data_IF_111047151488
#
_entry.id   IF_111047151488
#
_cell.length_a   1.000
_cell.length_b   1.000
_cell.length_c   1.000
_cell.angle_alpha   90.00
_cell.angle_beta   90.00
_cell.angle_gamma   90.00
#
_symmetry.space_group_name_H-M   'P 1'
#
loop_
_entity.id
_entity.type
_entity.pdbx_description
1 polymer ?
#
# COMPACT_ATOMS: atom_id res chain seq x y z
N UNK A 1 -17.15 -15.44 32.67
CA UNK A 1 -16.25 -16.32 33.26
C UNK A 1 -15.52 -15.34 34.44
N UNK A 2 -15.07 -16.09 35.47
CA UNK A 2 -14.27 -15.40 36.47
C UNK A 2 -13.30 -14.51 36.46
N UNK A 3 -13.11 -13.34 36.05
CA UNK A 3 -12.28 -12.41 36.20
C UNK A 3 -11.82 -11.30 37.23
N UNK A 4 -10.98 -11.20 37.14
CA UNK A 4 -10.50 -9.75 38.67
C UNK A 4 -9.25 -9.24 37.84
N UNK A 5 -9.50 -7.77 38.03
CA UNK A 5 -8.65 -6.75 37.92
C UNK A 5 -8.69 -5.81 39.14
N UNK A 6 -7.41 -5.24 39.08
CA UNK A 6 -6.53 -4.92 40.34
C UNK A 6 -5.47 -4.10 40.05
N UNK A 7 -5.14 -3.33 41.29
CA UNK A 7 -3.78 -2.22 41.08
C UNK A 7 -3.47 -2.01 41.79
N UNK A 8 -1.86 -3.82 42.09
CA UNK A 8 -0.75 -4.04 43.08
C UNK A 8 0.26 -2.67 43.21
N UNK A 9 0.52 -2.14 44.13
CA UNK A 9 1.64 -1.84 43.76
C UNK A 9 3.25 -2.63 43.89
N UNK A 10 4.37 -2.31 43.17
CA UNK A 10 5.62 -3.79 43.31
C UNK A 10 5.97 -3.27 44.72
N UNK A 11 6.62 -4.37 45.17
CA UNK A 11 7.77 -4.19 46.46
C UNK A 11 8.97 -4.14 46.37
N UNK A 12 9.33 -4.75 45.20
CA UNK A 12 10.71 -5.29 45.29
C UNK A 12 11.90 -4.50 44.29
N UNK A 13 11.24 -3.34 43.58
CA UNK A 13 11.90 -2.27 42.64
C UNK A 13 11.29 -0.98 43.16
N UNK A 14 12.20 -0.08 44.12
CA UNK A 14 11.90 1.28 43.84
C UNK A 14 12.61 2.10 42.71
N UNK A 15 11.75 3.65 42.77
CA UNK A 15 12.37 4.58 41.64
C UNK A 15 13.90 5.20 42.46
N UNK A 16 13.95 6.19 42.07
CA UNK A 16 15.30 6.74 42.76
C UNK A 16 14.58 7.75 43.50
N UNK A 17 13.53 7.72 43.51
CA UNK A 17 12.97 8.81 44.53
C UNK A 17 11.89 7.73 45.92
N UNK A 18 12.23 6.60 45.92
CA UNK A 18 11.33 5.64 46.42
C UNK A 18 10.13 5.37 47.04
N UNK A 19 9.58 5.51 45.47
CA UNK A 19 8.19 5.61 45.27
C UNK A 19 8.36 3.79 44.04
N UNK A 20 7.07 3.15 44.26
CA UNK A 20 6.99 1.82 43.28
C UNK A 20 6.13 2.14 42.57
N UNK A 21 6.69 1.15 41.24
CA UNK A 21 5.53 1.45 40.25
C UNK A 21 4.18 0.46 40.74
N UNK A 22 3.10 1.27 40.41
CA UNK A 22 1.40 0.76 40.69
C UNK A 22 1.80 0.06 38.99
N UNK A 23 0.93 -1.06 39.30
CA UNK A 23 0.34 -2.00 37.95
C UNK A 23 -1.16 -2.26 37.85
N UNK A 24 -1.61 -2.61 36.54
CA UNK A 24 -2.82 -3.62 36.20
C UNK A 24 -2.50 -4.71 36.91
N UNK A 25 -3.33 -5.12 37.55
CA UNK A 25 -2.97 -6.79 37.49
C UNK A 25 -4.67 -7.35 36.78
N UNK A 26 -4.86 -8.36 35.47
CA UNK A 26 -5.92 -8.86 35.10
C UNK A 26 -5.23 -10.52 35.48
N UNK A 27 -6.49 -11.13 36.14
CA UNK A 27 -6.32 -12.35 36.42
C UNK A 27 -7.74 -13.51 35.83
N UNK A 28 -7.50 -14.24 35.14
CA UNK A 28 -8.79 -15.18 34.46
C UNK A 28 -8.05 -16.67 34.42
N UNK A 29 -9.02 -17.85 34.66
CA UNK A 29 -8.33 -19.06 35.58
C UNK A 29 -7.33 -19.19 35.95
N UNK A 30 -6.86 -18.38 37.11
CA UNK A 30 -6.26 -18.54 38.45
C UNK A 30 -4.78 -18.19 37.76
N UNK A 31 -4.71 -17.25 36.76
CA UNK A 31 -3.51 -17.07 35.74
C UNK A 31 -3.70 -15.70 35.96
N UNK A 32 -2.20 -15.23 36.03
CA UNK A 32 -2.27 -13.37 36.13
C UNK A 32 -1.46 -13.11 35.27
N UNK A 33 -1.27 -11.50 35.03
CA UNK A 33 -0.71 -10.61 33.72
C UNK A 33 -0.48 -9.73 35.01
N UNK A 34 0.33 -9.27 34.65
CA UNK A 34 0.59 -7.36 34.84
C UNK A 34 1.38 -6.72 33.69
N UNK A 35 0.39 -5.48 33.77
CA UNK A 35 0.58 -4.10 32.66
C UNK A 35 1.30 -2.83 33.75
N UNK A 36 2.61 -2.52 33.54
CA UNK A 36 2.78 -0.75 33.47
C UNK A 36 2.35 -0.14 33.06
N UNK A 37 1.94 0.99 34.22
CA UNK A 37 0.99 1.87 34.11
C UNK A 37 1.50 3.52 33.88
N UNK A 38 2.99 3.31 33.90
CA UNK A 38 3.98 4.35 34.31
C UNK A 38 3.20 5.42 35.57
N UNK A 39 2.53 5.13 36.60
CA UNK A 39 2.36 5.31 37.79
C UNK A 39 3.42 4.73 38.95
N UNK A 40 3.43 5.68 39.70
CA UNK A 40 4.34 5.57 41.13
C UNK A 40 3.95 5.72 42.21
N UNK A 41 3.63 5.37 43.31
CA UNK A 41 2.85 5.26 44.44
C UNK A 41 4.23 5.37 45.59
N UNK A 42 4.55 6.33 46.52
CA UNK A 42 5.00 6.25 47.84
C UNK A 42 4.14 5.52 48.91
N UNK A 43 4.72 4.62 49.42
CA UNK A 43 4.33 3.08 50.13
C UNK A 43 3.31 4.29 51.59
N UNK A 44 3.94 5.30 51.87
CA UNK A 44 3.53 6.10 53.14
C UNK A 44 1.97 6.66 52.04
N UNK A 45 2.10 7.05 50.92
CA UNK A 45 0.65 7.47 50.53
C UNK A 45 -0.06 6.65 49.63
N UNK A 46 -0.03 5.45 49.51
CA UNK A 46 -0.63 4.23 49.00
C UNK A 46 -1.71 3.55 50.04
N UNK A 47 -2.68 2.66 50.00
CA UNK A 47 -3.40 2.34 50.20
C UNK A 47 -3.87 0.98 49.65
N UNK A 48 -3.44 0.07 50.64
CA UNK A 48 -2.62 -1.83 49.51
C UNK A 48 -4.23 -2.46 49.51
N UNK A 49 -4.76 -1.96 50.60
CA UNK A 49 -6.01 -2.49 50.93
C UNK A 49 -7.64 -2.40 49.66
N UNK A 50 -7.20 -0.13 49.07
CA UNK A 50 -7.94 0.52 48.51
C UNK A 50 -7.40 0.49 47.05
N UNK A 51 -6.21 0.31 46.94
CA UNK A 51 -5.30 -0.02 45.78
C UNK A 51 -5.35 1.77 45.23
N UNK A 52 -5.13 2.97 46.03
CA UNK A 52 -5.73 3.82 45.33
C UNK A 52 -4.25 4.51 46.37
N UNK A 53 -4.23 5.66 45.74
CA UNK A 53 -3.82 7.11 46.76
C UNK A 53 -4.25 7.41 48.06
N UNK A 54 -3.77 7.67 49.06
CA UNK A 54 -4.30 8.56 50.23
C UNK A 54 -4.16 10.00 49.98
N UNK A 55 -5.68 10.18 50.06
CA UNK A 55 -6.00 12.12 49.99
C UNK A 55 -5.39 12.30 51.63
N UNK A 56 -4.72 13.40 51.50
CA UNK A 56 -4.56 14.01 53.08
C UNK A 56 -5.64 15.24 53.09
N UNK A 57 -6.25 15.56 54.03
CA UNK A 57 -7.17 16.70 54.44
C UNK A 57 -6.48 17.65 55.32
N UNK A 58 -6.82 18.60 55.70
CA UNK A 58 -6.42 19.90 55.91
C UNK A 58 -4.45 20.36 56.16
N UNK A 59 -4.37 20.45 55.06
CA UNK A 59 -3.42 20.86 54.55
C UNK A 59 -3.08 21.91 54.35
N UNK A 60 -2.08 22.62 54.78
CA UNK A 60 -1.63 24.19 55.26
C UNK A 60 -0.90 24.41 54.09
N UNK A 61 0.13 23.69 53.85
CA UNK A 61 1.74 23.96 53.49
C UNK A 61 1.16 23.83 51.28
N UNK A 62 1.88 24.95 50.65
CA UNK A 62 1.66 24.82 49.01
C UNK A 62 2.18 23.75 48.32
N UNK A 63 3.32 23.25 48.68
CA UNK A 63 3.89 22.26 48.50
C UNK A 63 2.65 20.76 48.41
N UNK A 64 2.68 20.66 49.65
CA UNK A 64 1.82 18.94 50.07
C UNK A 64 0.02 19.65 49.46
N UNK A 65 -0.22 20.72 49.16
CA UNK A 65 -1.43 20.92 48.05
C UNK A 65 -1.42 19.87 47.18
N UNK A 66 -0.07 20.74 46.29
CA UNK A 66 0.48 20.13 44.88
C UNK A 66 0.18 18.72 44.63
N UNK A 67 1.04 17.71 45.56
CA UNK A 67 1.28 16.65 45.77
C UNK A 67 0.00 15.44 46.17
N UNK A 68 -0.59 16.28 46.68
CA UNK A 68 -1.75 15.91 47.01
C UNK A 68 -2.95 15.78 45.44
N UNK A 69 -2.70 16.79 45.30
CA UNK A 69 -3.70 17.18 43.35
C UNK A 69 -2.40 16.10 42.91
N UNK A 70 -1.89 15.93 42.89
CA UNK A 70 -1.22 14.71 42.17
C UNK A 70 -1.29 13.15 42.19
N UNK A 71 -1.71 13.38 43.73
CA UNK A 71 -2.40 11.82 43.87
C UNK A 71 -4.41 11.97 43.56
N UNK A 72 -4.60 12.72 43.93
CA UNK A 72 -6.00 12.68 43.54
C UNK A 72 -6.31 12.70 41.88
N UNK A 73 -4.93 13.36 40.92
CA UNK A 73 -5.03 12.90 39.50
C UNK A 73 -4.60 11.09 39.07
N UNK A 74 -3.79 10.73 40.32
CA UNK A 74 -3.29 9.33 39.86
C UNK A 74 -4.98 8.17 40.24
N UNK A 75 -4.97 8.94 41.65
CA UNK A 75 -7.09 8.32 41.29
C UNK A 75 -7.63 8.60 40.43
N UNK A 76 -8.09 9.51 40.20
CA UNK A 76 -8.82 9.46 38.67
C UNK A 76 -8.50 8.67 37.38
N UNK A 77 -7.13 8.35 37.23
CA UNK A 77 -6.14 8.03 36.16
C UNK A 77 -6.36 6.46 36.77
N UNK A 78 -6.25 6.12 37.62
CA UNK A 78 -6.70 4.62 38.18
C UNK A 78 -8.16 3.94 37.73
N UNK A 79 -9.06 5.11 37.74
CA UNK A 79 -10.64 5.11 37.60
C UNK A 79 -10.37 4.82 36.01
N UNK A 80 -9.81 5.60 35.39
CA UNK A 80 -10.60 5.36 33.73
C UNK A 80 -9.81 4.33 33.52
N UNK A 81 -8.73 3.54 33.83
CA UNK A 81 -8.13 2.05 33.72
C UNK A 81 -8.60 1.08 34.00
N UNK A 82 -9.31 1.56 35.13
CA UNK A 82 -10.46 -0.08 35.80
C UNK A 82 -12.01 0.06 34.89
N UNK A 83 -12.65 1.47 34.19
CA UNK A 83 -13.45 1.20 33.45
C UNK A 83 -12.85 0.57 32.07
N UNK A 84 -11.73 0.90 31.58
CA UNK A 84 -11.42 0.53 30.59
C UNK A 84 -11.03 -0.93 30.19
N UNK A 85 -10.00 -1.31 31.33
CA UNK A 85 -10.41 -2.38 31.74
C UNK A 85 -11.29 -3.68 31.26
N UNK A 86 -12.56 -2.95 32.16
CA UNK A 86 -13.90 -3.94 31.84
C UNK A 86 -14.65 -3.85 30.88
N UNK A 87 -14.93 -2.63 29.55
CA UNK A 87 -15.30 -2.15 28.85
C UNK A 87 -14.52 -2.97 27.93
N UNK A 88 -13.30 -3.84 27.73
CA UNK A 88 -12.37 -4.71 26.87
C UNK A 88 -13.29 -5.85 27.29
N UNK A 89 -13.22 -6.28 28.67
CA UNK A 89 -13.40 -7.61 28.57
C UNK A 89 -15.00 -7.46 28.37
N UNK A 90 -15.75 -7.07 28.75
CA UNK A 90 -16.99 -6.79 28.09
C UNK A 90 -17.62 -7.32 26.80
N UNK A 91 -16.96 -6.62 26.29
CA UNK A 91 -16.60 -6.10 24.58
C UNK A 91 -16.03 -7.77 23.97
N UNK A 92 -15.05 -8.29 25.08
CA UNK A 92 -14.73 -9.72 24.43
C UNK A 92 -15.92 -11.32 25.00
N UNK A 93 -16.58 -10.65 26.00
CA UNK A 93 -17.64 -11.23 26.45
C UNK A 93 -18.97 -11.48 25.45
N UNK A 94 -19.42 -9.87 25.10
CA UNK A 94 -20.32 -9.77 24.08
C UNK A 94 -20.19 -10.75 22.64
N UNK A 95 -18.94 -10.80 21.92
CA UNK A 95 -18.54 -11.19 21.03
C UNK A 95 -17.82 -12.40 20.80
N UNK A 96 -18.43 -13.24 22.15
CA UNK A 96 -18.14 -14.17 22.43
C UNK A 96 -16.63 -14.62 22.48
N UNK A 97 -15.85 -14.35 22.44
CA UNK A 97 -14.14 -14.82 22.55
C UNK A 97 -13.68 -15.12 23.86
N UNK A 98 -13.37 -16.17 23.58
CA UNK A 98 -12.92 -17.10 25.09
C UNK A 98 -11.50 -16.61 24.55
N UNK A 99 -10.98 -15.34 25.65
CA UNK A 99 -9.89 -14.05 24.92
C UNK A 99 -8.78 -14.57 26.23
N UNK A 100 -7.74 -14.74 25.65
CA UNK A 100 -6.60 -14.62 26.87
C UNK A 100 -5.97 -13.52 27.69
N UNK A 101 -4.73 -14.10 28.27
CA UNK A 101 -4.21 -12.79 28.81
C UNK A 101 -3.15 -11.95 28.09
N UNK A 102 -2.63 -12.61 27.24
CA UNK A 102 -1.87 -11.66 25.73
C UNK A 102 -3.01 -10.94 25.23
N UNK A 103 -4.10 -11.15 24.73
CA UNK A 103 -4.81 -10.57 23.84
C UNK A 103 -5.25 -9.31 24.33
N UNK A 104 -6.07 -9.68 26.43
CA UNK A 104 -6.16 -8.48 26.93
C UNK A 104 -5.00 -7.07 26.85
N UNK A 105 -3.52 -7.91 27.70
CA UNK A 105 -2.74 -6.68 27.60
C UNK A 105 -2.22 -6.09 26.04
N UNK A 106 -2.24 -6.70 24.91
CA UNK A 106 -2.11 -6.18 23.53
C UNK A 106 -3.53 -5.22 23.14
N UNK A 107 -4.78 -5.68 24.22
CA UNK A 107 -5.53 -4.57 23.57
C UNK A 107 -5.53 -3.42 24.76
N UNK A 108 -5.33 -3.77 25.91
CA UNK A 108 -5.29 -2.92 26.42
C UNK A 108 -3.85 -1.98 26.44
N UNK A 109 -3.17 -2.07 26.04
CA UNK A 109 -2.05 -1.51 25.54
C UNK A 109 -1.69 -0.86 24.03
N UNK A 110 -2.44 -1.33 23.38
CA UNK A 110 -2.70 -0.88 22.20
C UNK A 110 -4.14 0.23 22.30
N UNK A 111 -4.82 0.45 23.06
CA UNK A 111 -5.59 1.52 23.26
C UNK A 111 -4.80 2.60 23.71
N UNK A 112 -3.66 2.74 24.18
CA UNK A 112 -3.14 4.23 24.14
C UNK A 112 -2.92 4.57 22.68
N UNK A 113 -2.47 3.73 21.88
CA UNK A 113 -2.47 4.31 20.77
C UNK A 113 -3.85 4.27 19.37
N UNK A 114 -4.90 3.62 20.16
CA UNK A 114 -6.57 4.11 20.45
C UNK A 114 -6.81 5.40 19.69
N UNK A 115 -7.42 5.46 18.54
CA UNK A 115 -7.83 6.97 18.52
C UNK A 115 -7.05 7.64 17.95
N UNK A 116 -5.48 7.46 17.59
CA UNK A 116 -4.40 8.22 16.70
C UNK A 116 -4.07 8.24 15.51
N UNK A 117 -5.21 8.46 14.40
CA UNK A 117 -5.26 8.16 13.19
C UNK A 117 -3.67 8.04 12.59
N UNK A 118 -3.14 8.87 12.59
CA UNK A 118 -1.60 9.39 11.47
C UNK A 118 -0.66 8.03 12.20
N UNK A 119 -0.95 7.86 14.10
CA UNK A 119 0.28 6.83 14.30
C UNK A 119 0.01 5.81 13.38
N UNK A 120 -1.11 5.10 13.67
CA UNK A 120 -1.80 3.68 12.72
C UNK A 120 -1.43 3.88 12.02
N UNK A 121 -1.41 4.96 10.74
CA UNK A 121 -1.18 4.93 9.35
C UNK A 121 0.27 4.62 9.05
N UNK A 122 0.93 4.95 10.03
CA UNK A 122 2.87 4.96 9.92
C UNK A 122 3.28 3.93 10.48
N UNK A 123 2.72 3.39 11.62
CA UNK A 123 2.62 1.80 11.81
C UNK A 123 2.32 0.63 10.63
N UNK A 124 1.57 1.04 9.68
CA UNK A 124 1.07 0.49 8.84
C UNK A 124 2.01 0.51 7.51
N UNK A 125 2.32 1.64 7.09
CA UNK A 125 3.59 1.74 6.12
C UNK A 125 4.63 1.16 6.35
N UNK A 126 4.87 0.74 7.81
CA UNK A 126 6.13 0.58 8.34
C UNK A 126 5.55 -1.38 8.23
N UNK A 127 4.68 -1.69 8.75
CA UNK A 127 4.77 -3.10 8.39
C UNK A 127 4.76 -3.42 7.19
N UNK A 128 3.99 -2.81 5.94
CA UNK A 128 4.03 -3.04 5.05
C UNK A 128 5.58 -2.95 4.25
N UNK A 129 6.02 -2.46 4.43
CA UNK A 129 7.71 -1.71 4.59
C UNK A 129 8.47 -3.63 4.55
N UNK A 130 8.61 -3.69 5.96
CA UNK A 130 8.97 -4.71 6.62
C UNK A 130 8.58 -5.94 5.89
N UNK A 131 7.54 -6.02 5.60
CA UNK A 131 7.18 -7.33 4.51
C UNK A 131 7.42 -7.64 3.33
N UNK A 132 7.96 -6.22 2.74
CA UNK A 132 8.48 -6.33 1.51
C UNK A 132 7.48 -6.09 0.24
N UNK A 133 6.09 -5.32 0.75
CA UNK A 133 5.27 -4.87 -0.12
C UNK A 133 5.66 -3.30 -0.33
N UNK A 134 6.55 -3.14 -0.83
CA UNK A 134 7.43 -1.71 -1.11
C UNK A 134 6.56 -0.93 -1.94
N UNK A 135 6.10 -1.14 -3.08
CA UNK A 135 5.37 -0.62 -3.54
C UNK A 135 3.87 -0.14 -3.08
N UNK A 136 3.13 -1.09 -1.95
CA UNK A 136 1.80 -0.45 -1.41
C UNK A 136 2.26 0.75 -0.50
N UNK A 137 3.13 0.06 0.56
CA UNK A 137 4.08 1.26 1.53
C UNK A 137 4.23 2.90 1.05
N UNK A 138 4.84 2.72 -0.53
CA UNK A 138 5.01 3.95 -1.26
C UNK A 138 3.58 4.86 -1.50
N UNK A 139 3.01 3.71 -2.13
CA UNK A 139 1.00 4.52 -2.08
C UNK A 139 1.02 5.09 -0.83
N UNK A 140 1.00 4.76 0.24
CA UNK A 140 0.08 4.79 1.59
C UNK A 140 1.13 6.45 2.11
N UNK A 141 2.23 5.90 1.95
CA UNK A 141 3.44 6.99 2.51
C UNK A 141 3.10 8.54 1.61
N UNK A 142 3.06 8.18 0.45
CA UNK A 142 2.05 9.29 -0.55
C UNK A 142 0.89 9.97 -0.17
N UNK A 143 -0.02 9.15 0.05
CA UNK A 143 -1.82 9.39 0.64
C UNK A 143 -1.25 9.97 2.05
N UNK A 144 0.01 9.75 2.69
CA UNK A 144 -0.21 10.34 4.49
C UNK A 144 0.41 11.93 3.88
N UNK A 145 1.45 12.26 3.39
CA UNK A 145 1.94 13.27 3.62
C UNK A 145 1.22 14.27 2.39
N UNK A 146 0.17 13.55 1.47
CA UNK A 146 -0.66 14.60 1.46
C UNK A 146 -1.91 14.83 2.10
N UNK A 147 -2.24 14.49 3.00
CA UNK A 147 -3.10 14.17 3.81
C UNK A 147 -2.36 15.26 4.89
N UNK A 148 -1.02 15.05 5.32
CA UNK A 148 -0.10 16.23 6.05
C UNK A 148 -0.56 17.45 5.55
N UNK A 149 -0.11 17.64 4.16
CA UNK A 149 -0.39 18.95 3.21
C UNK A 149 -1.20 19.55 3.40
N UNK A 150 -2.90 18.81 3.54
CA UNK A 150 -3.83 19.19 3.85
C UNK A 150 -4.18 19.84 5.47
N UNK A 151 -3.43 18.78 6.37
CA UNK A 151 -4.03 18.91 7.54
C UNK A 151 -2.78 18.71 8.53
N UNK A 152 -2.29 20.25 8.78
CA UNK A 152 -0.81 20.30 9.56
C UNK A 152 -1.25 19.27 11.40
N UNK A 153 -2.49 19.42 11.36
CA UNK A 153 -3.01 18.83 12.99
C UNK A 153 -3.17 17.10 12.52
N UNK A 154 -2.56 16.66 11.28
CA UNK A 154 -2.99 15.16 11.18
C UNK A 154 -2.29 14.27 12.75
N UNK A 155 -1.56 14.49 13.41
CA UNK A 155 -0.90 13.76 14.50
C UNK A 155 -1.79 14.25 15.45
N UNK A 156 -2.88 15.14 15.61
CA UNK A 156 -3.45 14.91 16.74
C UNK A 156 -4.84 14.07 16.34
N UNK A 157 -4.85 13.73 15.36
CA UNK A 157 -6.39 13.78 14.82
C UNK A 157 -6.74 12.63 15.10
N UNK A 158 -7.94 12.30 15.98
CA UNK A 158 -8.17 10.57 16.05
C UNK A 158 -8.91 10.05 14.54
N UNK A 159 -9.37 8.79 14.81
CA UNK A 159 -10.03 7.94 13.84
C UNK A 159 -11.72 8.87 13.77
N UNK A 160 -11.92 9.24 15.07
CA UNK A 160 -13.47 9.64 15.04
C UNK A 160 -13.51 11.61 14.37
N UNK A 161 -12.14 11.96 14.38
CA UNK A 161 -12.42 13.04 13.42
C UNK A 161 -12.11 13.16 11.84
N UNK A 162 -12.21 11.81 11.23
CA UNK A 162 -11.61 11.51 9.71
C UNK A 162 -13.03 10.89 9.67
N UNK A 163 -14.17 11.84 9.23
CA UNK A 163 -15.45 11.64 9.01
C UNK A 163 -15.74 12.06 7.24
N UNK A 164 -17.41 11.90 7.06
CA UNK A 164 -17.39 12.13 6.08
C UNK A 164 -16.98 14.16 5.56
N UNK A 165 -17.23 14.90 6.29
CA UNK A 165 -16.82 16.00 5.91
C UNK A 165 -15.51 16.46 6.01
N UNK A 166 -14.69 15.64 7.06
CA UNK A 166 -13.40 15.67 6.71
C UNK A 166 -12.84 15.04 5.12
N UNK A 167 -13.11 14.03 4.32
CA UNK A 167 -13.16 13.14 3.32
C UNK A 167 -13.44 14.32 2.33
N UNK A 168 -14.40 15.32 2.68
CA UNK A 168 -15.20 16.46 1.45
C UNK A 168 -14.04 16.97 1.19
N UNK A 169 -13.64 17.60 2.53
CA UNK A 169 -12.27 19.10 2.99
C UNK A 169 -11.18 18.65 1.62
N UNK A 170 -11.21 17.24 2.73
CA UNK A 170 -9.74 16.65 1.09
C UNK A 170 -9.81 16.24 -0.09
N UNK A 171 -11.15 16.31 -0.48
CA UNK A 171 -11.09 16.06 -1.95
C UNK A 171 -11.67 17.55 -2.43
N UNK A 172 -11.96 18.46 -2.00
CA UNK A 172 -12.10 19.66 -2.04
C UNK A 172 -10.89 20.65 -2.61
N UNK A 173 -9.31 20.24 -0.94
CA UNK A 173 -8.36 20.50 -1.54
C UNK A 173 -7.52 20.16 -2.64
N UNK A 174 -7.49 18.52 -2.88
CA UNK A 174 -7.12 18.21 -3.49
C UNK A 174 -7.55 18.62 -5.45
N UNK A 175 -8.74 19.04 -5.53
CA UNK A 175 -9.36 19.43 -6.64
C UNK A 175 -8.94 21.20 -6.70
N UNK A 176 -8.38 21.70 -5.80
CA UNK A 176 -7.70 23.22 -5.62
C UNK A 176 -6.35 22.74 -6.08
N UNK A 177 -5.60 21.69 -5.95
CA UNK A 177 -4.42 21.46 -6.29
C UNK A 177 -4.38 21.29 -7.86
N UNK A 178 -5.44 20.80 -8.61
CA UNK A 178 -5.55 20.70 -9.81
C UNK A 178 -5.35 18.88 -9.90
N UNK A 179 -5.92 18.16 -8.99
CA UNK A 179 -5.82 16.85 -9.14
C UNK A 179 -6.65 16.26 -9.90
N UNK A 180 -6.68 15.26 -11.23
CA UNK A 180 -7.66 14.84 -11.93
C UNK A 180 -8.34 13.38 -11.13
N UNK A 181 -9.71 13.22 -11.60
CA UNK A 181 -10.47 12.36 -10.57
C UNK A 181 -9.99 11.28 -10.32
N UNK A 182 -8.87 10.45 -11.42
CA UNK A 182 -8.18 9.27 -11.10
C UNK A 182 -7.06 9.80 -10.04
N UNK A 183 -6.35 10.52 -9.78
CA UNK A 183 -5.07 10.65 -8.87
C UNK A 183 -6.35 10.78 -7.48
N UNK A 184 -7.40 11.69 -7.22
CA UNK A 184 -8.22 11.70 -6.09
C UNK A 184 -8.47 10.55 -6.26
N UNK A 185 -8.97 9.40 -7.05
CA UNK A 185 -9.39 8.22 -6.89
C UNK A 185 -8.57 7.45 -6.20
N UNK A 186 -6.82 7.13 -6.17
CA UNK A 186 -5.75 6.83 -6.08
C UNK A 186 -5.65 7.11 -4.41
N UNK A 187 -5.62 8.66 -4.08
CA UNK A 187 -5.45 8.92 -2.67
C UNK A 187 -6.57 8.34 -1.35
N UNK A 188 -8.21 8.27 -1.97
CA UNK A 188 -8.89 7.71 -1.30
C UNK A 188 -9.26 6.32 -1.44
N UNK A 189 -8.46 5.68 -2.11
CA UNK A 189 -8.20 4.12 -2.09
C UNK A 189 -7.49 3.82 -1.21
N UNK A 190 -6.51 4.49 -0.94
CA UNK A 190 -5.85 4.04 0.78
C UNK A 190 -5.94 4.51 1.60
N UNK A 191 -6.82 5.97 1.53
CA UNK A 191 -7.58 6.25 2.97
C UNK A 191 -8.59 5.15 3.18
N UNK A 192 -9.61 4.39 2.08
CA UNK A 192 -10.23 3.61 2.77
C UNK A 192 -9.82 2.99 2.91
N UNK A 193 -9.03 2.04 2.44
CA UNK A 193 -8.15 0.51 2.50
C UNK A 193 -7.66 1.25 4.60
N UNK A 194 -7.23 1.65 4.89
CA UNK A 194 -6.50 2.05 5.82
C UNK A 194 -7.87 1.92 6.82
N UNK A 195 -9.08 2.68 6.81
CA UNK A 195 -10.03 2.87 7.81
C UNK A 195 -10.64 1.93 8.01
N UNK A 196 -10.82 1.21 6.78
CA UNK A 196 -11.57 -0.50 7.07
C UNK A 196 -10.71 -1.62 7.58
N UNK A 197 -9.38 -1.22 7.64
CA UNK A 197 -8.25 -2.16 8.10
C UNK A 197 -8.60 -1.91 10.08
N UNK A 198 -8.13 -0.76 9.97
CA UNK A 198 -8.38 0.07 11.49
C UNK A 198 -10.25 -0.41 11.81
N UNK A 199 -11.32 0.16 11.40
CA UNK A 199 -12.49 -1.15 11.68
C UNK A 199 -12.14 -2.31 12.14
N UNK A 200 -11.26 -3.00 11.15
CA UNK A 200 -11.62 -4.49 11.37
C UNK A 200 -10.85 -4.85 12.29
N UNK A 201 -10.06 -4.03 13.01
CA UNK A 201 -8.76 -4.42 13.69
C UNK A 201 -9.36 -3.82 15.17
N UNK A 202 -10.72 -3.27 15.29
CA UNK A 202 -11.33 -2.63 16.24
C UNK A 202 -10.74 -1.23 17.11
N UNK A 203 -9.74 -0.66 16.19
CA UNK A 203 -8.95 0.26 16.37
C UNK A 203 -9.68 1.83 15.88
N UNK A 204 -10.71 1.98 14.80
CA UNK A 204 -11.14 2.82 13.82
C UNK A 204 -12.43 3.41 14.70
N UNK A 205 -13.10 4.02 13.47
CA UNK A 205 -14.23 4.71 14.34
C UNK A 205 -15.40 4.14 13.47
N UNK A 206 -16.07 3.22 13.33
CA UNK A 206 -17.29 2.41 12.83
C UNK A 206 -18.21 3.37 12.49
N UNK A 207 -19.05 4.71 13.84
CA UNK A 207 -19.88 5.37 13.97
C UNK A 207 -19.66 6.75 12.64
N UNK A 208 -18.34 7.20 12.93
CA UNK A 208 -17.95 8.06 11.72
C UNK A 208 -17.52 7.73 10.51
N UNK A 209 -17.41 6.81 9.55
CA UNK A 209 -16.56 5.87 8.62
C UNK A 209 -17.57 6.80 7.58
N UNK A 210 -16.66 7.28 6.84
CA UNK A 210 -16.62 8.43 5.56
C UNK A 210 -17.05 7.67 4.56
N UNK A 211 -17.13 5.97 4.15
CA UNK A 211 -17.50 5.59 2.84
C UNK A 211 -18.32 4.63 2.98
N UNK A 212 -18.98 4.23 3.78
CA UNK A 212 -20.30 3.46 4.05
C UNK A 212 -21.16 4.20 3.06
N UNK A 213 -22.40 3.35 3.60
CA UNK A 213 -23.45 3.80 2.64
C UNK A 213 -24.40 5.01 2.83
N UNK A 214 -24.51 6.17 1.64
CA UNK A 214 -24.48 7.11 1.60
C UNK A 214 -23.51 8.32 1.84
N UNK A 215 -22.23 8.02 2.08
CA UNK A 215 -20.86 8.42 2.28
C UNK A 215 -20.20 8.58 1.20
N UNK A 216 -18.97 9.08 1.52
CA UNK A 216 -18.20 9.10 -0.01
C UNK A 216 -18.16 8.69 -0.76
N UNK A 217 -18.35 8.23 -2.06
CA UNK A 217 -18.84 7.58 -3.35
C UNK A 217 -17.14 7.68 -4.20
N UNK A 218 -16.31 6.78 -3.40
CA UNK A 218 -14.69 6.28 -4.40
C UNK A 218 -14.55 6.26 -5.79
N UNK A 219 -15.56 5.37 -5.94
CA UNK A 219 -16.33 5.16 -7.58
C UNK A 219 -16.51 6.63 -8.46
N UNK A 220 -17.10 7.33 -8.34
CA UNK A 220 -17.71 8.34 -8.72
C UNK A 220 -16.22 9.48 -9.36
N UNK A 221 -15.26 9.06 -8.78
CA UNK A 221 -13.87 9.74 -9.36
C UNK A 221 -13.40 9.00 -10.27
N UNK A 222 -13.69 7.98 -11.02
CA UNK A 222 -13.31 7.67 -12.26
C UNK A 222 -13.38 8.33 -13.32
N UNK A 223 -12.62 9.04 -14.24
CA UNK A 223 -12.60 9.68 -14.89
C UNK A 223 -12.12 8.49 -16.11
N UNK A 224 -12.63 8.38 -17.55
CA UNK A 224 -12.30 7.64 -18.61
C UNK A 224 -10.80 8.40 -18.80
N UNK A 225 -9.59 7.94 -19.25
CA UNK A 225 -8.63 7.74 -19.70
C UNK A 225 -8.65 7.70 -21.30
N UNK A 226 -7.88 8.82 -22.16
CA UNK A 226 -7.97 8.29 -23.42
C UNK A 226 -6.89 7.57 -23.25
N UNK A 227 -7.34 6.30 -24.66
CA UNK A 227 -6.67 4.89 -24.78
C UNK A 227 -5.41 5.56 -25.41
N UNK A 228 -3.95 5.05 -25.54
CA UNK A 228 -3.17 5.92 -26.29
C UNK A 228 -2.25 4.70 -27.27
N UNK A 229 -2.84 3.72 -27.62
CA UNK A 229 -1.80 3.03 -28.75
C UNK A 229 -1.71 3.55 -30.21
N UNK A 230 -0.24 2.78 -30.73
CA UNK A 230 0.23 3.63 -32.03
C UNK A 230 -0.12 3.07 -32.76
N UNK A 231 -0.87 4.48 -34.28
CA UNK A 231 -1.28 3.69 -35.52
C UNK A 231 0.22 3.20 -35.89
N UNK A 232 -0.48 2.44 -37.30
CA UNK A 232 0.77 1.51 -37.74
C UNK A 232 1.40 1.95 -38.32
N UNK A 233 1.65 2.78 -39.02
CA UNK A 233 2.37 3.65 -39.49
C UNK A 233 3.32 4.55 -38.60
N UNK A 234 3.26 4.51 -37.26
CA UNK A 234 4.01 5.03 -36.68
C UNK A 234 4.86 3.93 -35.79
N UNK A 235 3.84 2.63 -35.20
CA UNK A 235 4.84 1.66 -34.93
C UNK A 235 5.52 1.19 -36.00
N UNK A 236 5.54 1.31 -37.18
CA UNK A 236 6.61 1.28 -38.74
C UNK A 236 7.63 1.72 -38.46
N UNK A 237 7.41 2.64 -38.18
CA UNK A 237 8.38 3.94 -38.20
C UNK A 237 9.31 2.99 -36.93
N UNK A 238 9.07 2.96 -35.43
CA UNK A 238 9.72 2.11 -34.38
C UNK A 238 10.60 1.77 -34.88
N UNK A 239 9.78 0.75 -35.50
CA UNK A 239 10.36 -0.94 -36.16
C UNK A 239 11.55 -0.68 -36.92
N UNK A 240 11.59 0.02 -37.92
CA UNK A 240 12.43 -0.13 -38.69
C UNK A 240 13.32 0.87 -39.03
N UNK A 241 13.41 2.20 -38.43
CA UNK A 241 14.32 3.08 -37.47
C UNK A 241 15.13 3.05 -36.42
N UNK A 242 16.59 3.48 -36.80
CA UNK A 242 17.52 3.54 -35.27
C UNK A 242 17.76 4.77 -34.79
N UNK A 243 17.50 4.79 -33.90
CA UNK A 243 17.66 5.92 -33.15
C UNK A 243 19.27 6.75 -32.93
N UNK A 244 19.40 7.63 -33.51
CA UNK A 244 21.07 7.91 -33.18
C UNK A 244 21.48 9.15 -31.61
N UNK A 245 20.36 9.08 -31.02
CA UNK A 245 20.92 9.01 -29.69
C UNK A 245 20.69 7.45 -28.93
N UNK A 246 21.88 7.11 -28.11
CA UNK A 246 22.04 5.73 -27.97
C UNK A 246 21.13 5.16 -26.65
N UNK A 247 20.86 6.15 -25.84
CA UNK A 247 19.78 6.06 -24.92
C UNK A 247 18.55 5.99 -25.45
N UNK A 248 18.17 6.50 -26.60
CA UNK A 248 16.58 6.92 -27.09
C UNK A 248 17.02 5.21 -27.86
N UNK A 249 17.78 4.76 -28.93
CA UNK A 249 17.85 3.43 -28.90
C UNK A 249 17.67 2.14 -28.20
N UNK A 250 18.18 2.40 -27.00
CA UNK A 250 17.88 1.71 -26.12
C UNK A 250 16.84 1.48 -25.28
N UNK A 251 16.04 2.64 -25.62
CA UNK A 251 14.58 2.97 -24.95
C UNK A 251 13.66 2.54 -26.50
N UNK A 252 13.86 2.62 -27.61
CA UNK A 252 13.61 2.10 -28.52
C UNK A 252 13.45 0.61 -28.57
N UNK A 253 14.73 -0.79 -27.87
CA UNK A 253 14.78 -1.44 -27.90
C UNK A 253 13.50 -2.68 -27.00
N UNK A 254 13.55 -1.43 -25.96
CA UNK A 254 12.33 -2.37 -24.64
C UNK A 254 11.21 -1.75 -25.11
N UNK A 255 10.96 -0.56 -25.62
CA UNK A 255 9.84 -0.57 -26.03
C UNK A 255 9.17 -1.64 -27.43
N UNK A 256 10.05 -2.09 -28.09
CA UNK A 256 9.59 -3.32 -28.93
C UNK A 256 9.73 -4.48 -28.61
N UNK A 257 11.01 -4.85 -27.38
CA UNK A 257 10.84 -6.15 -26.55
C UNK A 257 9.34 -6.13 -26.05
N UNK A 258 9.04 -5.09 -24.71
CA UNK A 258 7.22 -4.95 -24.24
C UNK A 258 6.63 -5.25 -25.38
N UNK A 259 6.28 -4.44 -26.72
CA UNK A 259 5.44 -4.70 -27.69
C UNK A 259 5.68 -6.75 -28.10
N UNK A 260 6.61 -7.03 -28.33
CA UNK A 260 6.52 -8.49 -29.06
C UNK A 260 6.49 -9.30 -28.09
N UNK A 261 6.37 -9.48 -26.84
CA UNK A 261 6.25 -9.51 -25.19
C UNK A 261 4.70 -9.28 -24.82
N UNK A 262 3.78 -9.21 -25.92
CA UNK A 262 2.80 -8.69 -25.30
C UNK A 262 2.26 -7.82 -24.71
N UNK A 263 3.20 -6.33 -24.53
CA UNK A 263 2.88 -5.57 -23.97
C UNK A 263 3.20 -6.13 -21.92
N UNK A 264 4.47 -6.63 -21.88
CA UNK A 264 5.21 -7.01 -20.63
C UNK A 264 5.34 -5.86 -20.03
N UNK A 265 5.25 -5.52 -18.61
CA UNK A 265 5.47 -4.08 -17.49
C UNK A 265 7.02 -3.97 -17.56
N UNK A 266 7.59 -2.67 -17.90
CA UNK A 266 8.49 -2.86 -17.26
C UNK A 266 9.36 -3.10 -15.67
N UNK A 267 8.45 -3.51 -14.94
CA UNK A 267 8.68 -4.10 -13.64
C UNK A 267 9.05 -5.48 -14.19
N UNK A 268 7.79 -5.91 -14.65
CA UNK A 268 8.14 -7.65 -15.09
C UNK A 268 9.24 -7.43 -15.88
N UNK A 269 9.64 -6.77 -17.27
CA UNK A 269 11.11 -6.65 -18.05
C UNK A 269 12.16 -6.80 -16.78
N UNK A 270 12.39 -5.75 -15.92
CA UNK A 270 13.27 -6.17 -14.91
C UNK A 270 13.91 -6.71 -14.30
N UNK A 271 12.36 -7.33 -14.20
CA UNK A 271 12.78 -9.05 -12.59
C UNK A 271 12.49 -9.66 -13.76
N UNK A 272 12.79 -10.20 -14.84
CA UNK A 272 13.18 -11.44 -15.75
C UNK A 272 14.63 -11.98 -15.31
N UNK A 273 14.68 -12.89 -15.45
CA UNK A 273 15.86 -13.82 -14.93
C UNK A 273 16.35 -15.04 -16.39
N UNK A 274 17.38 -15.14 -16.28
CA UNK A 274 17.58 -16.38 -17.40
C UNK A 274 16.76 -17.57 -17.26
N UNK A 275 16.72 -17.87 -15.59
CA UNK A 275 16.01 -19.32 -15.29
C UNK A 275 14.58 -19.56 -15.43
N UNK A 276 13.82 -18.17 -16.31
CA UNK A 276 12.79 -18.34 -16.79
C UNK A 276 12.51 -18.49 -17.97
N UNK A 277 13.22 -18.26 -18.83
CA UNK A 277 13.30 -19.14 -20.36
C UNK A 277 13.56 -20.97 -20.27
N UNK A 278 12.68 -21.18 -20.69
CA UNK A 278 11.91 -22.70 -20.70
C UNK A 278 12.33 -23.46 -22.08
N UNK A 279 12.84 -24.44 -22.44
CA UNK A 279 12.92 -25.23 -23.84
C UNK A 279 11.52 -26.03 -23.84
N UNK A 280 10.89 -26.07 -24.52
CA UNK A 280 9.80 -26.66 -25.09
C UNK A 280 10.00 -27.17 -26.17
N UNK A 281 8.92 -28.54 -26.81
CA UNK A 281 9.20 -28.82 -27.48
C UNK A 281 9.52 -28.48 -29.26
N UNK A 282 8.53 -27.31 -29.43
CA UNK A 282 8.36 -26.10 -30.67
C UNK A 282 9.39 -25.03 -30.30
N UNK A 283 10.08 -24.95 -29.28
CA UNK A 283 11.21 -23.66 -28.79
C UNK A 283 11.29 -23.19 -27.21
N UNK A 284 11.80 -22.43 -27.54
CA UNK A 284 12.20 -21.58 -25.96
C UNK A 284 11.11 -20.46 -25.85
N UNK A 285 10.73 -20.37 -24.64
CA UNK A 285 9.60 -19.47 -23.92
C UNK A 285 9.90 -18.41 -22.76
N UNK A 286 9.45 -17.53 -22.39
CA UNK A 286 9.58 -16.71 -21.09
C UNK A 286 8.75 -16.89 -20.66
N UNK A 287 8.49 -17.41 -19.24
CA UNK A 287 7.48 -18.08 -18.46
C UNK A 287 7.90 -17.18 -17.34
N UNK A 288 7.04 -16.53 -16.81
CA UNK A 288 6.59 -15.41 -15.70
C UNK A 288 5.39 -15.20 -14.89
N UNK A 289 5.82 -14.75 -14.03
CA UNK A 289 4.34 -14.35 -12.92
C UNK A 289 4.36 -12.91 -13.09
N UNK A 290 3.02 -11.83 -13.01
CA UNK A 290 3.42 -10.48 -13.14
C UNK A 290 4.15 -10.06 -11.80
N UNK A 291 4.77 -9.44 -11.08
CA UNK A 291 4.92 -8.98 -10.47
C UNK A 291 3.96 -8.20 -9.46
N UNK A 292 2.98 -7.55 -10.09
CA UNK A 292 1.99 -6.96 -9.58
C UNK A 292 1.11 -7.99 -8.30
N UNK A 293 0.95 -9.00 -9.48
CA UNK A 293 -0.22 -10.13 -8.73
C UNK A 293 0.82 -11.66 -8.41
N UNK A 294 1.90 -11.41 -8.46
CA UNK A 294 2.46 -13.01 -8.22
C UNK A 294 1.97 -13.80 -6.70
N UNK A 295 1.87 -12.27 -6.00
CA UNK A 295 1.43 -13.26 -4.46
C UNK A 295 0.17 -13.80 -3.98
N UNK A 296 -0.73 -13.05 -5.14
CA UNK A 296 -2.29 -14.05 -4.78
C UNK A 296 -2.14 -15.11 -5.71
N UNK A 297 -3.23 -16.05 -4.77
CA UNK A 297 -3.45 -17.49 -4.99
C UNK A 297 -4.20 -17.62 -6.89
N UNK A 298 -3.35 -18.72 -7.12
CA UNK A 298 -4.05 -18.99 -8.61
C UNK A 298 -3.73 -18.16 -9.59
N UNK A 299 -2.49 -17.30 -9.65
CA UNK A 299 -1.91 -16.86 -10.86
C UNK A 299 -1.68 -17.87 -11.43
N UNK A 300 -1.86 -17.94 -12.51
CA UNK A 300 -1.98 -18.66 -13.87
C UNK A 300 0.08 -17.52 -14.65
N UNK A 301 0.82 -18.71 -15.03
CA UNK A 301 2.27 -18.08 -15.08
C UNK A 301 1.66 -17.51 -16.98
N UNK A 302 2.21 -16.27 -17.22
CA UNK A 302 2.45 -16.07 -18.65
C UNK A 302 3.76 -16.95 -19.49
N UNK A 303 3.08 -17.51 -20.62
CA UNK A 303 4.26 -17.78 -21.44
C UNK A 303 4.41 -17.02 -22.68
N UNK A 304 5.63 -16.83 -23.15
CA UNK A 304 5.80 -16.07 -24.36
C UNK A 304 6.61 -16.89 -25.27
N UNK A 305 6.10 -17.04 -26.24
CA UNK A 305 7.37 -18.22 -27.52
C UNK A 305 8.43 -17.38 -27.65
N UNK A 306 9.16 -17.47 -27.63
CA UNK A 306 10.67 -16.67 -27.93
C UNK A 306 11.13 -16.62 -29.71
N UNK A 307 10.29 -15.48 -30.51
CA UNK A 307 10.48 -14.96 -32.15
C UNK A 307 11.86 -14.52 -31.81
N UNK A 308 12.42 -15.33 -33.90
CA UNK A 308 13.53 -14.49 -33.93
C UNK A 308 13.42 -12.95 -33.48
N UNK A 309 12.83 -12.35 -33.73
CA UNK A 309 12.73 -10.86 -33.12
C UNK A 309 12.89 -10.51 -31.71
N UNK A 310 12.60 -11.24 -30.66
CA UNK A 310 12.30 -11.03 -29.67
C UNK A 310 14.27 -11.69 -28.83
N UNK A 311 14.04 -12.80 -29.48
CA UNK A 311 15.73 -13.19 -29.72
C UNK A 311 16.59 -12.43 -29.97
N UNK A 312 16.55 -11.66 -31.01
CA UNK A 312 17.60 -9.98 -31.26
C UNK A 312 17.35 -9.04 -30.62
N UNK A 313 16.07 -8.94 -30.02
CA UNK A 313 16.12 -7.57 -29.21
C UNK A 313 17.27 -8.18 -27.91
N UNK A 314 16.86 -9.20 -27.49
CA UNK A 314 17.73 -9.85 -26.18
C UNK A 314 18.93 -9.91 -26.42
N UNK A 315 19.50 -10.04 -27.27
CA UNK A 315 20.79 -9.93 -27.60
C UNK A 315 21.77 -8.69 -28.08
N UNK A 316 20.87 -7.80 -28.64
CA UNK A 316 20.92 -6.51 -28.86
C UNK A 316 21.36 -5.39 -27.65
N UNK A 317 20.33 -5.88 -26.69
CA UNK A 317 19.61 -5.23 -25.34
C UNK A 317 21.25 -5.42 -24.82
N UNK A 318 21.31 -7.15 -24.19
CA UNK A 318 22.73 -7.45 -23.69
C UNK A 318 24.05 -7.18 -24.30
N UNK A 319 24.45 -7.06 -25.90
CA UNK A 319 25.63 -6.69 -26.49
C UNK A 319 25.52 -4.94 -25.89
N UNK A 320 24.42 -4.07 -26.05
CA UNK A 320 24.86 -2.76 -25.87
C UNK A 320 25.09 -2.33 -23.79
N UNK A 321 25.02 -3.18 -22.95
CA UNK A 321 25.00 -3.29 -21.42
C UNK A 321 24.89 -4.62 -21.17
N UNK A 322 26.45 -4.78 -20.56
CA UNK A 322 26.35 -6.35 -19.41
C UNK A 322 24.88 -6.34 -18.34
N UNK A 323 24.66 -7.24 -18.53
CA UNK A 323 23.93 -7.76 -17.39
C UNK A 323 24.26 -7.99 -15.95
N UNK A 324 24.31 -7.82 -15.03
CA UNK A 324 23.95 -8.22 -13.34
C UNK A 324 23.31 -9.35 -13.06
N UNK A 325 23.56 -10.16 -12.38
CA UNK A 325 23.42 -11.10 -11.45
C UNK A 325 22.80 -11.85 -12.39
N UNK A 326 21.68 -12.58 -12.11
CA UNK A 326 21.13 -13.38 -13.43
C UNK A 326 19.71 -12.36 -13.95
N UNK A 327 20.19 -11.70 -14.48
CA UNK A 327 18.49 -10.97 -15.30
C UNK A 327 18.56 -10.46 -16.54
N UNK A 328 17.76 -11.07 -17.28
CA UNK A 328 17.42 -11.19 -18.35
C UNK A 328 17.84 -9.99 -19.29
N UNK A 329 17.59 -8.63 -18.90
CA UNK A 329 18.01 -7.76 -19.50
C UNK A 329 18.59 -6.52 -18.98
N UNK A 330 19.30 -6.15 -19.17
CA UNK A 330 20.42 -4.80 -18.76
C UNK A 330 19.41 -3.15 -18.37
N UNK A 331 18.73 -3.96 -17.48
CA UNK A 331 17.31 -2.48 -17.13
C UNK A 331 18.43 -2.70 -15.64
N UNK A 332 18.36 -3.29 -14.82
CA UNK A 332 19.28 -3.39 -13.63
C UNK A 332 20.72 -3.04 -13.94
N UNK A 333 21.33 -2.06 -13.23
CA UNK A 333 22.46 -2.30 -13.89
C UNK A 333 23.80 -1.98 -12.83
N UNK A 334 23.13 -2.66 -11.25
CA UNK A 334 23.84 -2.96 -10.26
C UNK A 334 23.73 -4.27 -9.27
N UNK A 335 24.90 -4.84 -9.42
CA UNK A 335 24.90 -6.44 -8.92
C UNK A 335 24.33 -6.41 -7.43
N UNK A 336 23.69 -7.50 -6.96
CA UNK A 336 23.87 -7.48 -5.21
C UNK A 336 22.06 -6.83 -4.91
N UNK A 337 21.43 -6.11 -5.62
CA UNK A 337 20.56 -5.20 -5.21
C UNK A 337 19.24 -6.11 -4.87
N UNK A 338 18.94 -5.60 -3.73
CA UNK A 338 17.93 -6.50 -3.18
C UNK A 338 16.66 -5.45 -2.16
N UNK A 339 15.22 -5.94 -2.26
CA UNK A 339 14.35 -5.39 -1.38
C UNK A 339 14.10 -3.86 -2.17
N UNK A 340 14.22 -3.06 -1.70
CA UNK A 340 13.87 -1.42 -1.57
C UNK A 340 14.88 -0.65 -2.36
N UNK A 341 16.42 -1.75 -2.34
CA UNK A 341 16.99 -0.95 -3.22
C UNK A 341 17.21 -1.00 -4.69
N UNK A 342 16.62 -2.52 -4.74
CA UNK A 342 15.95 -2.97 -6.14
C UNK A 342 15.05 -2.45 -6.64
N UNK A 343 13.90 -1.96 -5.60
CA UNK A 343 12.66 -1.51 -6.27
C UNK A 343 12.69 0.17 -6.38
N UNK A 344 13.63 0.98 -5.74
CA UNK A 344 14.10 1.96 -5.85
C UNK A 344 15.12 2.88 -7.20
N UNK A 345 16.25 1.48 -7.55
CA UNK A 345 17.02 1.47 -8.78
C UNK A 345 16.07 1.41 -10.18
N UNK A 346 15.06 0.39 -10.08
CA UNK A 346 14.09 0.12 -10.85
C UNK A 346 13.13 1.09 -11.23
N UNK A 347 13.23 2.17 -10.42
CA UNK A 347 11.82 3.40 -10.58
C UNK A 347 12.89 4.16 -11.44
N UNK A 348 13.95 4.56 -10.77
CA UNK A 348 14.88 4.85 -11.15
C UNK A 348 15.49 5.23 -12.60
N UNK A 349 15.58 3.92 -13.03
CA UNK A 349 15.53 3.16 -14.30
C UNK A 349 14.13 3.42 -15.19
N UNK A 350 13.24 3.20 -14.54
CA UNK A 350 12.14 3.79 -15.36
C UNK A 350 11.79 4.82 -15.62
N UNK A 351 11.97 5.72 -14.64
CA UNK A 351 12.03 7.40 -15.49
C UNK A 351 12.69 7.55 -16.17
N UNK A 352 14.02 7.30 -16.28
CA UNK A 352 14.64 7.56 -17.54
C UNK A 352 14.36 6.87 -18.63
N UNK A 353 13.55 5.73 -18.49
CA UNK A 353 12.87 5.06 -19.84
C UNK A 353 11.96 5.96 -20.54
N UNK A 354 10.92 6.62 -19.51
CA UNK A 354 9.95 7.26 -19.90
C UNK A 354 10.74 8.48 -20.70
N UNK A 355 11.79 9.10 -19.75
CA UNK A 355 12.26 10.01 -20.60
C UNK A 355 12.90 10.43 -22.03
N UNK A 356 13.61 9.28 -22.12
CA UNK A 356 13.93 8.74 -23.76
C UNK A 356 12.89 7.80 -24.65
N UNK A 357 11.61 7.76 -23.99
CA UNK A 357 10.88 7.41 -24.96
C UNK A 357 10.51 8.46 -25.48
N UNK A 358 9.87 10.19 -24.95
CA UNK A 358 9.46 11.24 -25.22
C UNK A 358 10.68 11.49 -26.00
N UNK A 359 11.95 11.85 -25.80
CA UNK A 359 13.04 11.85 -27.18
C UNK A 359 13.36 11.36 -28.05
N UNK A 360 13.05 9.59 -28.00
CA UNK A 360 12.42 9.05 -28.98
C UNK A 360 11.53 9.54 -30.16
N UNK A 361 10.44 9.74 -29.41
CA UNK A 361 8.84 10.11 -30.39
C UNK A 361 9.77 11.60 -30.95
N UNK A 362 9.93 12.33 -30.63
CA UNK A 362 10.54 13.89 -31.13
C UNK A 362 11.78 13.71 -31.85
N UNK A 363 12.51 12.60 -32.21
CA UNK A 363 13.77 12.57 -32.77
C UNK A 363 13.29 11.78 -33.85
N UNK A 364 12.23 11.02 -33.49
CA UNK A 364 11.37 10.24 -35.13
C UNK A 364 10.01 10.74 -35.55
N UNK A 365 9.64 12.17 -35.36
CA UNK A 365 8.83 13.16 -35.37
C UNK A 365 7.22 12.01 -35.63
N UNK A 366 7.18 11.78 -34.24
CA UNK A 366 6.09 10.98 -33.99
C UNK A 366 5.86 12.10 -32.68
N UNK A 367 4.54 12.10 -33.44
CA UNK A 367 3.14 13.32 -33.16
C UNK A 367 2.27 12.79 -32.18
N UNK A 368 3.40 11.83 -30.78
CA UNK A 368 2.36 11.02 -29.93
C UNK A 368 2.97 10.88 -28.93
N UNK A 369 2.35 11.21 -27.50
CA UNK A 369 2.76 10.69 -26.01
C UNK A 369 3.27 9.49 -25.79
N UNK A 370 4.78 9.20 -26.64
CA UNK A 370 4.89 7.89 -26.22
C UNK A 370 5.53 7.59 -24.77
N UNK A 371 4.89 6.39 -24.20
CA UNK A 371 4.99 5.94 -22.96
C UNK A 371 5.47 4.46 -22.60
N UNK A 372 5.80 3.70 -21.49
CA UNK A 372 5.67 2.56 -21.72
C UNK A 372 4.40 1.88 -21.75
N UNK A 373 3.70 2.19 -21.44
CA UNK A 373 2.07 1.13 -21.04
C UNK A 373 1.35 1.90 -22.86
N UNK A 374 2.16 2.56 -23.43
CA UNK A 374 1.69 2.91 -24.89
C UNK A 374 2.30 1.53 -25.53
N UNK A 375 2.78 0.82 -25.48
CA UNK A 375 3.40 -0.70 -25.92
C UNK A 375 2.25 -1.46 -25.66
N UNK A 376 2.44 -1.73 -24.47
CA UNK A 376 0.91 -2.79 -24.35
C UNK A 376 -0.48 -2.26 -24.45
N UNK A 377 -1.13 -0.72 -25.01
CA UNK A 377 -2.02 -0.41 -25.93
C UNK A 377 -2.00 -0.87 -27.15
N UNK A 378 -0.73 -0.54 -27.65
CA UNK A 378 -0.53 -1.12 -29.20
C UNK A 378 -0.60 -2.59 -29.59
N UNK A 379 0.38 -3.45 -28.49
CA UNK A 379 0.08 -5.10 -28.82
C UNK A 379 -1.76 -5.57 -28.59
N UNK A 380 -1.91 -5.15 -27.59
CA UNK A 380 -3.43 -5.56 -27.57
C UNK A 380 -4.25 -5.09 -28.75
N UNK A 381 -4.39 -4.02 -29.25
CA UNK A 381 -4.82 -3.21 -30.64
C UNK A 381 -4.56 -4.19 -31.72
N UNK A 382 -3.39 -4.08 -32.29
CA UNK A 382 -2.54 -5.39 -33.05
C UNK A 382 -3.29 -6.54 -32.39
N UNK A 383 -3.56 -7.11 -32.08
CA UNK A 383 -3.79 -8.37 -31.78
C UNK A 383 -6.09 -8.35 -31.80
N UNK A 384 -6.10 -7.19 -31.27
CA UNK A 384 -7.88 -7.29 -31.35
C UNK A 384 -7.87 -7.20 -33.26
N UNK A 385 -7.28 -6.19 -34.28
CA UNK A 385 -6.93 -5.79 -35.34
C UNK A 385 -6.39 -6.89 -36.21
N UNK A 386 -6.11 -8.03 -35.54
CA UNK A 386 -6.16 -9.50 -37.13
C UNK A 386 -6.79 -10.00 -35.99
N UNK A 387 -8.12 -10.20 -35.64
CA UNK A 387 -9.25 -11.18 -35.17
C UNK A 387 -9.14 -11.86 -33.52
N UNK A 388 -7.64 -11.48 -33.19
CA UNK A 388 -7.65 -12.27 -32.27
C UNK A 388 -8.93 -12.67 -31.17
N UNK A 389 -9.26 -13.45 -30.80
CA UNK A 389 -10.35 -13.30 -30.00
C UNK A 389 -9.85 -12.58 -28.33
N UNK A 390 -10.84 -11.96 -27.37
CA UNK A 390 -10.51 -10.96 -26.55
C UNK A 390 -10.12 -12.06 -25.37
N UNK A 391 -10.66 -13.67 -24.97
CA UNK A 391 -10.00 -14.31 -23.98
C UNK A 391 -8.70 -14.40 -24.40
N UNK A 392 -8.27 -14.96 -25.32
CA UNK A 392 -6.72 -15.19 -25.53
C UNK A 392 -6.04 -13.92 -25.54
N UNK A 393 -6.21 -12.81 -25.94
CA UNK A 393 -5.89 -11.33 -25.48
C UNK A 393 -5.70 -11.51 -24.21
N UNK A 394 -6.86 -11.37 -23.38
CA UNK A 394 -6.65 -11.47 -21.95
C UNK A 394 -5.84 -12.03 -21.64
N UNK A 395 -5.67 -13.56 -21.92
CA UNK A 395 -4.57 -14.53 -21.22
C UNK A 395 -3.13 -13.82 -21.70
N UNK A 396 -2.85 -13.66 -22.97
CA UNK A 396 -1.86 -12.99 -23.45
C UNK A 396 -1.49 -12.21 -22.78
N UNK A 397 -2.30 -10.86 -22.11
CA UNK A 397 -2.01 -9.97 -21.36
C UNK A 397 -1.44 -9.92 -19.66
N UNK A 398 -1.86 -11.84 -19.05
CA UNK A 398 -1.82 -12.01 -17.87
C UNK A 398 -3.21 -10.99 -17.46
N UNK A 399 -4.16 -10.50 -17.95
CA UNK A 399 -5.58 -10.04 -16.92
C UNK A 399 -6.22 -11.20 -16.09
N UNK A 400 -6.09 -10.82 -14.96
CA UNK A 400 -7.01 -11.86 -13.78
C UNK A 400 -8.78 -12.00 -14.46
N UNK A 401 -9.11 -11.09 -15.48
CA UNK A 401 -10.51 -10.87 -15.27
C UNK A 401 -10.35 -10.03 -16.83
N UNK A 402 -11.58 -10.63 -17.49
CA UNK A 402 -12.25 -10.01 -18.95
C UNK A 402 -12.19 -8.88 -19.00
N UNK A 403 -12.95 -8.22 -18.00
CA UNK A 403 -13.75 -6.58 -17.73
C UNK A 403 -11.91 -5.88 -17.65
N UNK A 404 -11.07 -6.49 -17.06
CA UNK A 404 -9.97 -5.36 -17.39
C UNK A 404 -9.77 -5.42 -18.58
N UNK A 405 -9.65 -6.79 -19.94
CA UNK A 405 -9.12 -6.88 -20.86
C UNK A 405 -10.31 -5.93 -21.83
N UNK A 406 -11.30 -5.66 -21.77
CA UNK A 406 -12.64 -5.01 -22.19
C UNK A 406 -12.45 -3.19 -21.95
N UNK A 407 -12.22 -2.93 -20.86
CA UNK A 407 -11.57 -1.67 -20.72
C UNK A 407 -10.39 -1.06 -22.14
N UNK A 408 -9.10 -1.94 -22.31
CA UNK A 408 -8.43 -1.81 -23.19
C UNK A 408 -9.07 -1.94 -24.69
N UNK A 409 -10.01 -2.82 -25.03
CA UNK A 409 -10.94 -2.90 -26.12
C UNK A 409 -12.65 -2.25 -26.72
N UNK A 410 -12.74 -1.92 -25.71
CA UNK A 410 -14.30 -1.03 -25.94
C UNK A 410 -14.65 -0.40 -26.86
N UNK A 411 -13.55 0.14 -27.80
CA UNK A 411 -13.92 0.88 -28.63
C UNK A 411 -13.12 0.48 -30.09
N UNK A 412 -14.47 -0.59 -30.81
CA UNK A 412 -14.04 -0.98 -32.14
C UNK A 412 -13.56 0.29 -33.26
N UNK A 413 -12.58 0.73 -33.94
CA UNK A 413 -12.62 1.73 -34.37
C UNK A 413 -13.66 1.69 -35.53
N UNK A 414 -13.83 2.73 -36.33
CA UNK A 414 -14.90 2.83 -37.00
C UNK A 414 -14.88 1.91 -38.63
N UNK A 415 -13.52 1.87 -38.83
CA UNK A 415 -13.35 0.81 -39.85
C UNK A 415 -13.64 -0.45 -39.42
N UNK A 416 -13.65 -1.34 -38.30
CA UNK A 416 -13.86 -2.47 -38.25
C UNK A 416 -15.20 -2.58 -38.14
N UNK A 417 -16.05 -1.81 -37.52
CA UNK A 417 -17.53 -1.37 -37.78
C UNK A 417 -17.70 -1.85 -39.29
N UNK A 418 -17.02 -1.05 -39.57
CA UNK A 418 -17.49 -0.66 -41.23
C UNK A 418 -17.26 -2.08 -42.39
N UNK A 419 -16.08 -2.90 -42.00
CA UNK A 419 -15.61 -4.02 -42.68
C UNK A 419 -16.76 -5.16 -41.63
N UNK A 420 -17.29 -5.20 -40.38
CA UNK A 420 -18.17 -6.26 -40.09
C UNK A 420 -19.64 -5.52 -40.96
N UNK A 421 -20.17 -4.29 -41.01
CA UNK A 421 -21.41 -3.52 -41.67
C UNK A 421 -21.19 -4.76 -43.26
N UNK A 422 -19.82 -4.83 -43.65
CA UNK A 422 -20.18 -5.21 -45.59
C UNK A 422 -20.62 -6.65 -45.16
N UNK A 423 -20.58 -7.51 -44.10
CA UNK A 423 -21.17 -8.71 -44.13
C UNK A 423 -22.45 -9.19 -43.81
N UNK A 424 -23.28 -7.83 -43.55
CA UNK A 424 -24.68 -7.43 -43.84
C UNK A 424 -24.84 -7.00 -44.76
#
# INVERSE_FOLDING_TARGET
MAYSIRFPRRHDKADRNGRYAVRLCITKNKRRKYIALDLYADPAYWDEAGEQFIILRNLKGAEQKAENKQREAGNALLAKYKVRAREIVERFEIEGIDWTLNQFEDTFLNTSKQGKFNAYFTDRIAELHATGHIGNSQTYKQTQDMLKSYDRKLDQRLFSDIDLRYVRGFDMFLQKRGCCGNTRKFYFKALRAILNRANAEGVGSVATYPFGRGGFEVSKLEEATAKRYLPAAELSKLKSTTASNPQCEYARKLFLFSYYCYGISFIDMAMLTAAQIKQMEDGDYIVYKRQKIKRQKGVKPISIKITPAIRQLIGSLQAASPTVDDFLLPIVTRSGYTGERLYMHIRARYSKYQKYLRLLAEELGIDFHLTSYVSRHTAAMTLQRNNIPREVISQMLGHADLETTNIYLDSFDNEVINEAAKVL
#
